data_IF_122966223528
#
_entry.id   IF_122966223528
#
_cell.length_a   1.000
_cell.length_b   1.000
_cell.length_c   1.000
_cell.angle_alpha   90.00
_cell.angle_beta   90.00
_cell.angle_gamma   90.00
#
_symmetry.space_group_name_H-M   'P 1'
#
loop_
_entity.id
_entity.type
_entity.pdbx_description
1 polymer ?
#
# COMPACT_ATOMS: atom_id res chain seq x y z
N UNK A 1 15.44 5.86 16.34
CA UNK A 1 13.72 5.42 17.24
C UNK A 1 13.94 4.66 17.82
N UNK A 2 14.75 3.69 17.79
CA UNK A 2 14.50 2.28 18.34
C UNK A 2 15.34 1.72 19.21
N UNK A 3 16.43 2.50 19.38
CA UNK A 3 17.52 2.10 20.92
C UNK A 3 16.50 2.90 22.19
N UNK A 4 15.66 4.16 21.77
CA UNK A 4 15.26 4.56 22.87
C UNK A 4 13.27 4.37 23.28
N UNK A 5 13.05 3.44 22.32
CA UNK A 5 11.74 3.24 22.55
C UNK A 5 11.61 1.86 23.47
N UNK A 6 10.49 1.50 24.40
CA UNK A 6 10.22 0.80 25.68
C UNK A 6 9.98 -0.37 24.63
N UNK A 7 10.57 -1.59 25.41
CA UNK A 7 10.11 -2.88 24.95
C UNK A 7 9.14 -3.40 24.65
N UNK A 8 8.05 -2.58 25.82
CA UNK A 8 6.94 -3.05 25.90
C UNK A 8 6.01 -2.94 24.30
N UNK A 9 6.31 -1.70 23.97
CA UNK A 9 6.00 -0.86 22.63
C UNK A 9 6.05 -1.23 21.61
N UNK A 10 7.12 -1.94 21.35
CA UNK A 10 7.73 -2.70 20.07
C UNK A 10 7.10 -3.16 18.74
N UNK A 11 5.76 -3.91 19.19
CA UNK A 11 4.69 -4.27 18.21
C UNK A 11 3.77 -2.96 17.63
N UNK A 12 4.05 -1.71 18.16
CA UNK A 12 3.84 -0.99 17.01
C UNK A 12 4.79 0.18 16.65
N UNK A 13 5.75 0.06 16.91
CA UNK A 13 6.85 0.46 16.66
C UNK A 13 7.38 -0.24 15.03
N UNK A 14 6.87 -1.44 15.07
CA UNK A 14 7.20 -2.79 13.90
C UNK A 14 6.40 -2.33 12.76
N UNK A 15 4.76 -1.71 13.07
CA UNK A 15 3.53 -1.53 12.56
C UNK A 15 4.32 -0.27 12.07
N UNK A 16 4.67 0.57 12.33
CA UNK A 16 5.12 2.35 11.33
C UNK A 16 5.90 1.98 11.07
N UNK A 17 7.63 1.50 10.90
CA UNK A 17 8.26 1.27 9.92
C UNK A 17 8.05 0.48 8.96
N UNK A 18 6.83 -0.76 9.12
CA UNK A 18 6.30 -1.28 7.92
C UNK A 18 5.42 -0.93 7.23
N UNK A 19 4.63 0.46 7.88
CA UNK A 19 3.64 1.32 7.13
C UNK A 19 4.70 2.00 5.89
N UNK A 20 5.84 2.84 6.51
CA UNK A 20 6.84 3.65 5.82
C UNK A 20 7.60 2.90 4.53
N UNK A 21 7.99 1.01 4.51
CA UNK A 21 8.16 0.66 3.96
C UNK A 21 7.20 0.31 2.68
N UNK A 22 5.72 0.71 2.85
CA UNK A 22 4.87 0.28 2.10
C UNK A 22 4.67 1.64 1.25
N UNK A 23 4.77 3.21 2.12
CA UNK A 23 4.73 4.39 1.51
C UNK A 23 5.90 4.10 0.68
N UNK A 24 7.21 3.80 0.69
CA UNK A 24 8.53 4.40 0.02
C UNK A 24 7.84 3.44 -1.17
N UNK A 25 7.07 2.05 -1.32
CA UNK A 25 7.23 1.46 -2.95
C UNK A 25 6.12 2.31 -3.49
N UNK A 26 5.00 2.77 -2.68
CA UNK A 26 4.23 3.46 -3.23
C UNK A 26 4.90 4.94 -3.97
N UNK A 27 5.46 5.77 -3.20
CA UNK A 27 6.50 6.69 -4.08
C UNK A 27 7.34 6.38 -5.04
N UNK A 28 7.88 5.20 -5.08
CA UNK A 28 9.00 4.93 -5.97
C UNK A 28 7.78 4.49 -7.38
N UNK A 29 7.32 3.81 -7.25
CA UNK A 29 6.04 3.30 -8.09
C UNK A 29 5.59 4.78 -8.79
N UNK A 30 4.95 5.16 -8.16
CA UNK A 30 4.78 6.65 -8.40
C UNK A 30 5.80 7.64 -9.50
N UNK A 31 6.66 7.59 -8.89
CA UNK A 31 8.04 8.05 -9.38
C UNK A 31 8.40 8.03 -10.76
N UNK A 32 8.72 6.58 -10.98
CA UNK A 32 8.80 5.83 -11.79
C UNK A 32 7.63 6.36 -13.05
N UNK A 33 6.63 5.98 -12.75
CA UNK A 33 5.71 6.07 -14.19
C UNK A 33 5.58 7.74 -14.17
N UNK A 34 5.74 8.70 -12.97
CA UNK A 34 5.86 10.13 -13.75
C UNK A 34 6.51 10.06 -14.47
N UNK A 35 8.13 9.50 -14.63
CA UNK A 35 9.28 9.82 -15.34
C UNK A 35 8.68 9.07 -16.79
N UNK A 36 8.17 8.11 -16.85
CA UNK A 36 7.62 7.02 -17.82
C UNK A 36 6.65 8.01 -18.74
N UNK A 37 6.09 8.50 -18.48
CA UNK A 37 4.74 9.08 -18.42
C UNK A 37 5.46 10.61 -18.98
N UNK A 38 6.75 11.10 -18.53
CA UNK A 38 6.82 12.07 -19.00
C UNK A 38 8.00 11.81 -20.24
N UNK A 39 8.63 11.13 -20.50
CA UNK A 39 9.73 10.44 -21.86
C UNK A 39 8.46 10.22 -22.96
N UNK A 40 7.60 9.37 -23.01
CA UNK A 40 6.56 8.99 -23.26
C UNK A 40 5.80 10.02 -24.40
N UNK A 41 5.38 11.11 -23.40
CA UNK A 41 4.84 12.64 -23.86
C UNK A 41 5.62 12.81 -24.92
N UNK A 42 7.54 13.62 -24.63
CA UNK A 42 8.25 13.79 -25.49
C UNK A 42 8.59 13.34 -26.69
N UNK A 43 8.20 11.61 -26.63
CA UNK A 43 8.25 11.02 -27.60
C UNK A 43 6.76 10.99 -28.42
N UNK A 44 5.69 11.82 -28.10
CA UNK A 44 4.60 11.71 -28.87
C UNK A 44 4.02 10.22 -29.11
N UNK A 45 4.37 9.40 -28.15
CA UNK A 45 4.37 8.02 -28.17
C UNK A 45 3.57 7.24 -26.93
N UNK A 46 2.18 6.84 -26.44
CA UNK A 46 1.69 6.31 -25.18
C UNK A 46 2.38 5.47 -24.65
N UNK A 47 2.30 5.19 -23.42
CA UNK A 47 2.91 3.53 -22.53
C UNK A 47 2.11 2.71 -23.32
N UNK A 48 2.34 1.33 -23.21
CA UNK A 48 1.81 0.59 -24.13
C UNK A 48 1.16 0.25 -22.74
N UNK A 49 -0.48 -0.51 -22.91
CA UNK A 49 -1.54 -0.91 -21.95
C UNK A 49 -0.66 -2.46 -21.70
N UNK A 50 -1.02 -3.04 -20.30
CA UNK A 50 -0.63 -4.21 -20.13
C UNK A 50 0.27 -4.79 -19.87
N UNK A 51 1.45 -4.18 -19.90
CA UNK A 51 2.90 -4.51 -19.94
C UNK A 51 2.97 -4.74 -18.13
N UNK A 52 4.57 -5.55 -18.16
CA UNK A 52 4.91 -5.79 -16.64
C UNK A 52 4.95 -4.12 -15.90
N UNK A 53 5.47 -3.26 -16.29
CA UNK A 53 5.66 -1.96 -15.81
C UNK A 53 4.17 -1.25 -15.23
N UNK A 54 3.56 -1.41 -16.27
CA UNK A 54 2.03 -1.30 -15.98
C UNK A 54 1.62 -2.07 -14.61
N UNK A 55 1.02 -3.36 -14.78
CA UNK A 55 0.94 -4.24 -13.78
C UNK A 55 1.57 -3.77 -12.62
N UNK A 56 2.91 -3.95 -12.47
CA UNK A 56 3.52 -3.64 -11.36
C UNK A 56 3.32 -2.69 -10.52
N UNK A 57 3.55 -1.44 -11.36
CA UNK A 57 2.90 -0.06 -11.12
C UNK A 57 1.84 0.42 -10.41
N UNK A 58 0.81 -0.65 -10.93
CA UNK A 58 -0.62 -0.32 -9.92
C UNK A 58 -0.26 -1.41 -9.28
N UNK A 59 0.12 -2.71 -9.11
CA UNK A 59 -0.21 -3.61 -8.08
C UNK A 59 0.67 -2.72 -6.46
N UNK A 60 2.26 -2.29 -7.10
CA UNK A 60 2.85 -1.49 -6.10
C UNK A 60 2.47 -0.54 -4.63
N UNK A 61 1.58 0.39 -6.25
CA UNK A 61 0.89 1.60 -5.85
C UNK A 61 -0.34 1.03 -4.59
N UNK A 62 -1.05 0.13 -5.25
CA UNK A 62 -2.59 -0.86 -4.80
C UNK A 62 -1.73 -0.95 -3.14
N UNK A 63 -1.30 -2.03 -3.48
CA UNK A 63 -0.66 -2.49 -2.07
C UNK A 63 -0.18 -1.79 -0.81
N UNK A 64 1.01 -0.99 -1.69
CA UNK A 64 2.09 -0.30 -0.62
C UNK A 64 0.82 0.86 -0.22
N UNK A 65 -0.07 1.50 -0.40
CA UNK A 65 -1.39 2.31 -0.04
C UNK A 65 -1.80 1.99 1.15
N UNK A 66 -2.60 0.11 0.97
CA UNK A 66 -2.99 -0.20 2.05
C UNK A 66 -2.27 -0.43 3.11
N UNK A 67 -1.32 -1.01 2.79
CA UNK A 67 -0.04 -0.99 3.88
C UNK A 67 0.25 -0.33 4.64
N UNK A 68 0.53 1.39 4.20
CA UNK A 68 1.01 2.25 4.62
C UNK A 68 -0.09 2.60 5.81
N UNK A 69 -1.39 3.60 5.28
CA UNK A 69 -2.50 3.46 5.95
C UNK A 69 -2.94 2.42 7.00
N UNK A 70 -3.18 1.09 6.55
CA UNK A 70 -3.87 0.24 7.79
C UNK A 70 -2.56 0.04 8.43
N UNK A 71 -1.12 0.12 8.44
CA UNK A 71 0.08 0.26 9.43
C UNK A 71 -0.01 1.37 10.39
N UNK A 72 -0.22 2.96 10.01
CA UNK A 72 -0.89 4.00 10.63
C UNK A 72 -2.00 3.52 11.98
N UNK A 73 -3.09 2.86 10.74
CA UNK A 73 -4.36 2.57 12.12
C UNK A 73 -3.90 1.74 12.92
N UNK A 74 -2.94 0.69 12.67
CA UNK A 74 -2.51 -0.48 13.55
C UNK A 74 -1.93 0.06 14.57
N UNK A 75 -0.78 1.16 14.56
CA UNK A 75 -0.01 1.86 15.29
C UNK A 75 -0.53 2.74 16.22
N UNK A 76 -1.42 3.42 15.54
CA UNK A 76 -2.59 4.61 16.48
C UNK A 76 -3.61 3.67 17.92
N UNK A 77 -4.03 2.22 17.33
CA UNK A 77 -4.68 1.42 17.80
C UNK A 77 -3.60 1.16 19.38
N UNK A 78 -2.38 0.73 19.02
CA UNK A 78 -1.45 -0.08 19.82
C UNK A 78 -0.80 1.07 20.81
N UNK A 79 -0.97 2.19 20.47
CA UNK A 79 -0.84 3.46 20.92
C UNK A 79 -1.53 3.94 22.04
N UNK A 80 -2.67 3.28 21.86
CA UNK A 80 -3.95 3.69 22.26
C UNK A 80 -4.55 5.26 22.19
N UNK A 81 -4.14 5.93 21.35
CA UNK A 81 -4.83 6.82 20.85
C UNK A 81 -6.67 7.13 20.59
N UNK A 82 -6.91 8.23 21.47
CA UNK A 82 -8.18 8.97 21.35
C UNK A 82 -8.95 8.19 19.81
N UNK A 83 -8.74 8.44 19.16
CA UNK A 83 -9.32 8.33 18.14
C UNK A 83 -9.71 7.10 17.14
N UNK A 84 -8.39 5.91 18.07
CA UNK A 84 -8.55 4.85 17.30
C UNK A 84 -8.91 3.64 18.40
N UNK A 85 -8.91 4.19 19.50
CA UNK A 85 -9.84 2.95 20.78
C UNK A 85 -11.02 2.57 20.38
N UNK A 86 -11.81 2.79 20.01
CA UNK A 86 -13.14 2.48 19.36
C UNK A 86 -13.21 1.65 18.43
N UNK A 87 -13.34 0.67 18.28
CA UNK A 87 -13.54 -0.44 17.30
C UNK A 87 -14.52 0.09 16.35
N UNK A 88 -14.25 0.30 15.33
CA UNK A 88 -15.42 0.59 14.04
C UNK A 88 -16.67 -0.36 13.89
N UNK A 89 -17.78 -0.58 14.03
CA UNK A 89 -18.79 -1.11 14.78
C UNK A 89 -20.14 -1.19 13.19
N UNK A 90 -20.23 -0.09 12.64
CA UNK A 90 -20.93 0.58 11.42
C UNK A 90 -21.16 -0.86 10.47
N UNK A 91 -22.72 -1.27 10.84
CA UNK A 91 -23.43 -2.50 10.28
C UNK A 91 -23.38 -2.64 8.51
N UNK A 92 -23.17 -0.64 8.13
CA UNK A 92 -22.53 -0.67 6.86
C UNK A 92 -21.03 -1.23 6.34
N UNK A 93 -20.26 -0.84 6.95
CA UNK A 93 -18.77 -1.44 7.05
C UNK A 93 -18.34 -2.25 5.85
N UNK A 94 -19.28 -3.36 5.78
CA UNK A 94 -19.23 -4.13 4.71
C UNK A 94 -19.41 -3.81 2.99
N UNK A 95 -20.43 -3.64 2.91
CA UNK A 95 -20.56 -2.45 2.21
C UNK A 95 -19.96 -1.46 1.72
N UNK A 96 -19.35 -0.61 2.49
CA UNK A 96 -18.48 0.35 2.55
C UNK A 96 -16.88 -0.17 1.95
N UNK A 97 -17.03 -1.30 2.47
CA UNK A 97 -15.44 -2.27 1.88
C UNK A 97 -15.44 -2.84 0.54
N UNK A 98 -16.74 -3.44 0.02
CA UNK A 98 -16.90 -3.96 -1.04
C UNK A 98 -16.91 -2.83 -2.07
N UNK A 99 -17.24 -1.94 -1.70
CA UNK A 99 -17.76 -0.34 -2.93
C UNK A 99 -15.87 -0.15 -3.17
N UNK A 100 -15.21 0.22 -2.13
CA UNK A 100 -13.87 0.40 -1.66
C UNK A 100 -13.02 -0.59 -2.89
N UNK A 101 -13.17 -2.07 -2.54
CA UNK A 101 -12.25 -2.62 -2.64
C UNK A 101 -12.73 -3.04 -4.82
N UNK A 102 -14.20 -2.89 -5.09
CA UNK A 102 -14.63 -2.98 -6.52
C UNK A 102 -14.15 -1.84 -6.90
N UNK A 103 -13.93 -0.67 -6.18
CA UNK A 103 -13.26 0.74 -6.87
C UNK A 103 -11.32 0.66 -7.32
N UNK A 104 -11.03 0.06 -6.29
CA UNK A 104 -9.68 -0.54 -6.41
C UNK A 104 -9.44 -1.26 -7.52
N UNK A 105 -9.66 -2.25 -7.77
CA UNK A 105 -10.38 -3.54 -9.04
C UNK A 105 -10.11 -2.49 -10.21
N UNK A 106 -11.22 -1.47 -9.94
CA UNK A 106 -11.41 -1.13 -11.33
C UNK A 106 -10.89 -0.12 -11.41
N UNK A 107 -9.83 1.04 -10.71
CA UNK A 107 -8.86 1.89 -10.94
C UNK A 107 -7.88 1.23 -11.11
N UNK A 108 -7.47 -0.40 -10.84
CA UNK A 108 -6.42 -0.97 -11.22
C UNK A 108 -6.28 -1.44 -12.65
N UNK A 109 -7.55 -1.82 -12.98
CA UNK A 109 -7.60 -2.01 -14.03
C UNK A 109 -7.49 -1.02 -15.14
N UNK A 110 -7.69 -0.23 -14.83
CA UNK A 110 -7.95 1.67 -15.54
C UNK A 110 -6.53 1.95 -15.38
N UNK A 111 -5.22 1.61 -14.62
CA UNK A 111 -4.04 1.93 -14.45
C UNK A 111 -3.05 1.12 -15.53
N UNK A 112 -4.01 -0.32 -15.77
CA UNK A 112 -3.55 -1.22 -16.54
C UNK A 112 -3.42 -0.96 -18.11
N UNK A 113 -4.52 -0.57 -18.20
CA UNK A 113 -5.34 -0.37 -19.62
C UNK A 113 -4.88 1.03 -20.35
N UNK A 114 -4.57 2.19 -19.55
CA UNK A 114 -4.50 3.67 -19.78
C UNK A 114 -2.80 3.78 -18.70
N UNK A 115 -1.69 3.27 -19.36
CA UNK A 115 -0.56 3.79 -17.76
C UNK A 115 -0.11 5.24 -18.44
N UNK A 116 -0.24 5.81 -19.16
CA UNK A 116 0.03 7.09 -19.30
C UNK A 116 -0.53 8.26 -18.07
N UNK A 117 -1.69 7.78 -17.74
CA UNK A 117 -2.27 8.82 -16.83
C UNK A 117 -1.86 8.63 -15.56
N UNK A 118 -1.31 9.67 -15.10
CA UNK A 118 -0.98 9.65 -13.54
C UNK A 118 -1.38 9.50 -12.38
N UNK A 119 -2.81 10.64 -12.96
CA UNK A 119 -4.16 10.62 -12.43
C UNK A 119 -5.15 9.14 -11.68
N UNK A 120 -5.16 8.49 -12.86
CA UNK A 120 -5.65 7.28 -12.24
C UNK A 120 -4.83 6.24 -11.33
N UNK A 121 -3.41 6.59 -11.34
CA UNK A 121 -2.67 6.10 -10.44
C UNK A 121 -2.93 6.85 -9.00
N UNK A 122 -2.10 7.97 -8.73
CA UNK A 122 -2.95 8.82 -7.74
C UNK A 122 -4.35 8.19 -7.21
N UNK A 123 -5.36 8.59 -7.94
CA UNK A 123 -6.88 7.72 -7.79
C UNK A 123 -6.76 6.81 -6.84
N UNK A 124 -5.92 5.50 -7.59
CA UNK A 124 -5.94 4.16 -7.31
C UNK A 124 -5.36 4.20 -5.52
N UNK A 125 -4.03 4.91 -5.95
CA UNK A 125 -3.38 5.15 -4.44
C UNK A 125 -4.38 5.80 -3.03
N UNK A 126 -5.39 6.86 -3.47
CA UNK A 126 -6.07 7.74 -2.73
C UNK A 126 -7.37 6.44 -2.22
N UNK A 127 -7.69 5.74 -3.22
CA UNK A 127 -9.09 4.65 -2.65
C UNK A 127 -8.53 3.57 -1.98
N UNK A 128 -7.21 3.25 -2.05
CA UNK A 128 -6.55 2.43 -1.74
C UNK A 128 -5.76 2.26 -0.05
N UNK A 129 -5.66 4.14 0.17
CA UNK A 129 -5.25 4.71 1.17
C UNK A 129 -6.54 4.22 2.03
N UNK A 130 -7.84 4.98 1.85
CA UNK A 130 -8.94 4.91 2.33
C UNK A 130 -9.10 3.05 2.85
N UNK A 131 -9.38 1.93 1.88
CA UNK A 131 -9.76 1.05 2.03
C UNK A 131 -8.26 0.51 3.33
N UNK A 132 -6.96 0.94 3.25
CA UNK A 132 -6.14 0.17 4.17
C UNK A 132 -6.78 0.80 5.88
N UNK A 133 -7.11 1.97 5.52
CA UNK A 133 -7.76 2.69 6.97
C UNK A 133 -9.36 1.36 7.64
N UNK A 134 -9.92 1.61 6.39
CA UNK A 134 -11.55 1.17 6.84
C UNK A 134 -11.42 -0.39 6.73
N UNK A 135 -10.40 -1.32 6.19
CA UNK A 135 -10.08 -2.62 6.83
C UNK A 135 -9.62 -2.78 7.84
N UNK A 136 -8.47 -1.88 8.53
CA UNK A 136 -7.75 -1.91 9.72
C UNK A 136 -8.59 -1.68 11.23
N UNK A 137 -9.50 -0.52 10.84
CA UNK A 137 -10.70 -0.05 11.69
C UNK A 137 -11.66 -0.99 12.45
N UNK A 138 -11.50 -2.04 11.98
CA UNK A 138 -12.76 -2.64 12.95
C UNK A 138 -12.17 -3.48 13.42
N UNK A 139 -10.91 -3.89 13.49
CA UNK A 139 -10.13 -4.71 14.38
C UNK A 139 -9.79 -4.63 15.39
N UNK A 140 -10.06 -5.79 16.84
CA UNK A 140 -9.93 -5.21 17.82
C UNK A 140 -8.17 -5.19 18.65
N UNK A 141 -8.03 -4.24 19.74
CA UNK A 141 -6.25 -4.16 20.00
C UNK A 141 -5.99 -5.72 20.37
N UNK A 142 -6.81 -6.62 20.65
CA UNK A 142 -5.96 -7.88 20.89
C UNK A 142 -5.75 -8.74 19.60
N UNK A 143 -6.00 -8.25 18.57
CA UNK A 143 -6.34 -9.15 17.43
C UNK A 143 -5.05 -8.37 16.20
N UNK A 144 -4.38 -6.96 17.00
CA UNK A 144 -3.72 -6.57 16.24
C UNK A 144 -2.24 -6.95 15.85
N UNK A 145 -1.58 -7.90 16.84
CA UNK A 145 -0.29 -8.76 16.53
C UNK A 145 -0.93 -9.33 15.08
N UNK A 146 -1.75 -10.11 14.48
CA UNK A 146 -2.23 -10.51 13.41
C UNK A 146 -2.37 -9.45 12.55
N UNK A 147 -2.90 -8.36 12.64
CA UNK A 147 -2.78 -7.21 11.27
C UNK A 147 -1.14 -6.79 11.02
N UNK A 148 -0.95 -6.94 11.74
CA UNK A 148 0.96 -6.52 11.77
C UNK A 148 1.72 -7.31 11.05
N UNK A 149 1.52 -9.09 11.22
CA UNK A 149 2.02 -9.66 10.66
C UNK A 149 1.78 -9.58 9.20
N UNK A 150 0.25 -9.91 9.32
CA UNK A 150 0.02 -9.44 7.38
C UNK A 150 0.13 -8.12 6.46
N UNK A 151 -0.03 -6.79 7.34
CA UNK A 151 0.73 -5.57 6.49
C UNK A 151 2.45 -6.04 6.58
N UNK A 152 2.63 -7.03 7.04
CA UNK A 152 4.16 -6.91 6.57
C UNK A 152 4.97 -7.79 5.80
N UNK A 153 3.87 -9.08 5.70
CA UNK A 153 3.57 -9.64 4.16
C UNK A 153 3.29 -8.65 3.01
N UNK A 154 2.26 -7.70 3.45
CA UNK A 154 1.74 -7.38 1.86
C UNK A 154 3.23 -6.29 1.90
N UNK A 155 3.51 -5.30 2.38
CA UNK A 155 5.19 -4.60 2.13
C UNK A 155 6.42 -5.26 1.64
N UNK A 156 6.21 -6.58 1.93
CA UNK A 156 7.21 -7.50 1.30
C UNK A 156 6.51 -7.42 0.00
N UNK A 157 5.93 -7.68 -0.43
CA UNK A 157 5.15 -8.14 -2.27
C UNK A 157 4.93 -7.02 -2.50
N UNK A 158 5.01 -4.99 -1.98
CA UNK A 158 4.79 -4.00 -2.18
C UNK A 158 6.73 -3.95 -2.50
N UNK A 159 7.31 -4.28 -2.00
CA UNK A 159 8.77 -4.15 -2.42
C UNK A 159 9.14 -4.83 -3.41
N UNK A 160 8.34 -6.55 -3.53
CA UNK A 160 9.08 -6.80 -5.06
C UNK A 160 8.37 -6.45 -6.08
N UNK A 161 7.29 -5.94 -6.05
CA UNK A 161 5.88 -5.18 -7.09
C UNK A 161 7.34 -4.27 -7.55
N UNK A 162 7.36 -3.84 -6.81
CA UNK A 162 8.52 -2.48 -6.75
C UNK A 162 9.98 -2.69 -7.52
N UNK A 163 10.51 -3.87 -7.33
CA UNK A 163 11.72 -4.41 -7.54
C UNK A 163 11.03 -4.96 -8.76
N UNK A 164 10.21 -5.07 -9.63
CA UNK A 164 9.62 -5.52 -10.83
C UNK A 164 9.33 -4.03 -11.66
N UNK A 165 9.19 -2.87 -11.16
CA UNK A 165 9.13 -1.21 -11.42
C UNK A 165 10.21 -1.28 -12.14
N UNK A 166 11.40 -1.01 -11.10
CA UNK A 166 12.80 -0.26 -11.41
C UNK A 166 13.95 -1.48 -11.91
N UNK A 167 13.49 -2.43 -12.23
CA UNK A 167 13.97 -3.76 -12.84
C UNK A 167 15.02 -4.25 -12.02
N UNK A 168 15.22 -4.22 -10.64
CA UNK A 168 15.77 -4.79 -9.26
C UNK A 168 15.66 -6.04 -8.60
N UNK A 169 16.55 -7.25 -9.20
CA UNK A 169 16.18 -8.01 -8.76
C UNK A 169 16.42 -8.27 -7.44
N UNK A 170 17.42 -7.52 -6.58
CA UNK A 170 17.93 -8.00 -5.64
C UNK A 170 16.22 -7.51 -4.63
N UNK A 171 15.77 -6.57 -5.05
CA UNK A 171 14.31 -5.77 -4.45
C UNK A 171 13.24 -6.94 -4.95
N UNK A 172 13.46 -7.55 -6.12
CA UNK A 172 12.18 -8.67 -6.01
C UNK A 172 12.77 -9.74 -5.07
N UNK A 173 13.82 -10.31 -5.09
CA UNK A 173 13.99 -11.35 -3.92
C UNK A 173 13.93 -10.82 -2.41
N UNK A 174 14.14 -9.90 -1.99
CA UNK A 174 14.10 -9.30 -0.66
C UNK A 174 13.17 -9.43 -0.28
N UNK A 175 11.77 -8.45 -0.99
CA UNK A 175 10.64 -8.50 -1.56
C UNK A 175 9.48 -9.76 -0.92
N UNK A 176 10.16 -10.72 -1.80
CA UNK A 176 9.38 -11.93 -1.75
C UNK A 176 9.56 -12.46 -0.14
N UNK A 177 11.20 -12.47 -0.11
CA UNK A 177 11.22 -13.73 1.27
C UNK A 177 10.63 -12.57 2.38
N UNK A 178 10.14 -11.30 2.48
CA UNK A 178 9.81 -10.89 3.18
C UNK A 178 8.04 -11.29 3.64
N UNK A 179 7.68 -11.21 2.39
CA UNK A 179 6.45 -11.70 1.82
C UNK A 179 5.50 -13.34 2.03
N UNK A 180 6.37 -13.55 1.94
CA UNK A 180 6.69 -15.17 2.10
C UNK A 180 6.48 -15.24 3.50
#
# INVERSE_FOLDING_TARGET
MAIRYPMTGMPQMVALLNGFGGAASTLVAGAELWNATATAREAASPLPAWTQFAIATALTGLIGAVTFWGSLVAFGKLEELPQFKKAWTDPNRHWINLGLGLGTLLLLWGVCANPSSNLLYWALVIVGSVLGCTLTMPIGGADMPVVICLLNSYSGLAAAAAGFVIDNSVLVIAGSLVGA
#
